data_IF_691189167641
#
_entry.id   IF_691189167641
#
_cell.length_a   1.000
_cell.length_b   1.000
_cell.length_c   1.000
_cell.angle_alpha   90.00
_cell.angle_beta   90.00
_cell.angle_gamma   90.00
#
_symmetry.space_group_name_H-M   'P 1'
#
loop_
_entity.id
_entity.type
_entity.pdbx_description
1 polymer ?
#
# COMPACT_ATOMS: atom_id res chain seq x y z
N UNK A 1 -16.09 -2.23 8.67
CA UNK A 1 -14.88 -2.85 8.88
C UNK A 1 -13.79 -3.06 7.89
N UNK A 2 -12.19 -2.45 7.83
CA UNK A 2 -11.51 -2.57 7.09
C UNK A 2 -10.47 -3.44 7.42
N UNK A 3 -9.85 -4.61 7.18
CA UNK A 3 -8.99 -5.13 7.62
C UNK A 3 -7.38 -4.41 7.27
N UNK A 4 -6.42 -4.38 7.72
CA UNK A 4 -4.80 -4.20 6.66
C UNK A 4 -3.97 -5.04 7.27
N UNK A 5 -3.42 -5.68 6.60
CA UNK A 5 -2.00 -6.46 6.45
C UNK A 5 -0.66 -5.88 6.39
N UNK A 6 0.20 -5.72 7.30
CA UNK A 6 1.69 -5.01 6.69
C UNK A 6 2.47 -5.46 7.48
N UNK A 7 2.99 -6.64 6.52
CA UNK A 7 4.03 -7.22 6.72
C UNK A 7 5.35 -6.98 7.07
N UNK A 8 5.75 -5.82 6.69
CA UNK A 8 7.02 -4.98 6.97
C UNK A 8 6.76 -3.52 6.96
N UNK A 9 5.87 -2.99 8.14
CA UNK A 9 5.95 -1.99 8.50
C UNK A 9 7.11 -1.33 8.87
N UNK A 10 7.16 -0.04 9.35
CA UNK A 10 8.23 1.00 9.39
C UNK A 10 8.20 2.48 10.38
N UNK A 11 9.24 2.23 11.31
CA UNK A 11 9.30 3.86 11.59
C UNK A 11 9.80 4.80 10.54
N UNK A 12 9.16 6.16 9.84
CA UNK A 12 9.43 6.76 9.42
C UNK A 12 10.26 7.82 9.49
N UNK A 13 11.31 7.67 9.90
CA UNK A 13 11.81 9.10 10.40
C UNK A 13 12.17 10.10 9.07
N UNK A 14 12.15 11.81 9.89
CA UNK A 14 12.01 12.27 9.19
C UNK A 14 13.63 13.48 9.37
N UNK A 15 14.84 13.73 8.63
CA UNK A 15 15.33 14.51 9.21
C UNK A 15 15.38 15.63 8.35
N UNK A 16 15.85 16.61 8.94
CA UNK A 16 15.60 18.63 8.25
C UNK A 16 17.31 18.82 8.59
N UNK A 17 17.77 18.96 7.71
CA UNK A 17 19.10 19.84 7.20
C UNK A 17 19.41 21.01 7.18
N UNK A 18 19.57 22.12 7.67
CA UNK A 18 20.02 23.42 7.22
C UNK A 18 20.83 23.87 5.58
N UNK A 19 21.37 22.20 5.93
CA UNK A 19 22.67 22.80 4.90
C UNK A 19 22.56 21.45 4.10
N UNK A 20 23.22 21.85 2.90
CA UNK A 20 23.69 19.85 1.78
C UNK A 20 24.15 19.08 2.78
N UNK A 21 23.64 17.52 2.70
CA UNK A 21 24.21 16.23 2.90
C UNK A 21 25.30 15.91 2.04
N UNK A 22 26.52 16.13 3.06
CA UNK A 22 27.71 16.15 3.28
C UNK A 22 28.73 14.43 3.94
N UNK A 23 28.97 13.69 2.89
CA UNK A 23 29.58 12.25 3.57
C UNK A 23 30.50 12.54 4.27
N UNK A 24 30.89 12.14 5.57
CA UNK A 24 31.94 12.39 6.08
C UNK A 24 32.00 13.18 7.14
N UNK A 25 31.08 13.80 7.10
CA UNK A 25 31.06 15.02 8.24
C UNK A 25 30.22 14.96 9.29
N UNK A 26 30.00 15.90 9.92
CA UNK A 26 29.12 16.03 10.96
C UNK A 26 27.97 16.81 11.04
N UNK A 27 26.67 16.00 10.77
CA UNK A 27 25.74 16.89 10.87
C UNK A 27 24.98 17.24 12.00
N UNK A 28 24.53 18.58 12.15
CA UNK A 28 23.41 18.85 13.51
C UNK A 28 21.74 18.94 12.31
N UNK A 29 21.14 18.04 13.02
CA UNK A 29 19.48 18.00 12.49
C UNK A 29 19.00 19.20 12.66
N UNK A 30 18.41 20.13 12.34
CA UNK A 30 17.29 21.31 12.12
C UNK A 30 15.92 20.45 13.10
N UNK A 31 15.63 19.59 12.66
CA UNK A 31 14.56 18.86 13.20
C UNK A 31 14.51 17.35 12.84
N UNK A 32 14.06 16.31 13.88
CA UNK A 32 13.75 15.18 13.94
C UNK A 32 12.48 14.93 14.16
N UNK A 33 11.58 14.24 12.77
CA UNK A 33 10.18 13.24 13.50
C UNK A 33 10.59 12.08 13.10
N UNK A 34 9.91 11.40 13.71
CA UNK A 34 9.08 9.86 13.76
C UNK A 34 7.60 9.35 13.87
N UNK A 35 7.21 9.30 12.31
CA UNK A 35 5.96 8.41 12.94
C UNK A 35 5.70 7.38 12.34
N UNK A 36 4.47 6.81 12.56
CA UNK A 36 4.50 4.99 12.12
C UNK A 36 4.46 5.08 10.78
N UNK A 37 4.93 4.48 9.75
CA UNK A 37 4.73 3.89 8.52
C UNK A 37 4.92 2.90 8.34
N UNK A 38 4.41 2.33 6.72
CA UNK A 38 4.25 1.24 5.97
C UNK A 38 2.72 1.21 5.06
N UNK A 39 2.69 0.82 4.19
CA UNK A 39 1.51 1.27 3.49
C UNK A 39 0.23 0.43 3.86
N UNK A 40 0.01 -0.36 4.89
CA UNK A 40 -0.87 -1.05 5.15
C UNK A 40 -1.76 -0.10 6.50
N UNK A 41 -0.48 0.28 7.16
CA UNK A 41 -0.82 1.31 8.38
C UNK A 41 -1.48 2.63 7.68
N UNK A 42 -0.61 2.81 6.55
CA UNK A 42 -1.51 4.30 6.15
C UNK A 42 -2.34 4.24 5.60
N UNK A 43 -3.13 3.14 5.31
CA UNK A 43 -4.23 2.69 4.68
C UNK A 43 -5.45 2.93 6.31
N UNK A 44 -4.66 1.80 6.86
CA UNK A 44 -6.12 2.05 8.24
C UNK A 44 -5.58 3.14 8.94
N UNK A 45 -4.56 4.54 8.87
CA UNK A 45 -4.97 5.39 9.42
C UNK A 45 -5.82 6.71 9.10
N UNK A 46 -5.99 6.28 7.09
CA UNK A 46 -6.62 6.60 6.33
C UNK A 46 -8.44 6.95 6.49
N UNK A 47 -8.12 5.24 6.48
CA UNK A 47 -9.61 4.77 7.26
C UNK A 47 -10.02 5.04 8.68
N UNK A 48 -9.06 5.54 9.79
CA UNK A 48 -9.42 6.35 11.15
C UNK A 48 -10.10 7.62 11.16
N UNK A 49 -9.20 8.37 10.40
CA UNK A 49 -9.76 10.06 9.84
C UNK A 49 -10.98 9.99 9.59
N UNK A 50 -11.03 9.25 8.50
CA UNK A 50 -12.65 8.67 8.17
C UNK A 50 -13.53 8.60 9.01
N UNK A 51 -13.04 8.42 10.11
CA UNK A 51 -14.20 7.86 11.55
C UNK A 51 -14.71 6.45 11.28
N UNK A 52 -14.20 5.82 10.37
CA UNK A 52 -14.40 3.86 9.97
C UNK A 52 -13.90 3.00 10.67
N UNK A 53 -14.50 2.24 11.43
CA UNK A 53 -13.63 0.89 12.31
C UNK A 53 -12.45 0.09 11.35
N UNK A 54 -11.41 0.22 11.82
CA UNK A 54 -10.60 -0.73 11.32
C UNK A 54 -9.72 -1.32 12.15
N UNK A 55 -8.63 -2.32 11.50
CA UNK A 55 -7.85 -3.46 12.41
C UNK A 55 -6.74 -2.94 11.62
N UNK A 56 -5.30 -2.88 12.19
CA UNK A 56 -3.93 -3.36 11.49
C UNK A 56 -3.55 -4.43 11.84
N UNK A 57 -2.84 -5.59 11.47
CA UNK A 57 -1.86 -6.45 11.77
C UNK A 57 -1.14 -6.42 10.70
N UNK A 58 -0.11 -6.82 11.67
CA UNK A 58 1.10 -6.37 11.59
C UNK A 58 2.42 -6.94 12.69
N UNK A 59 3.52 -7.54 12.38
CA UNK A 59 4.45 -8.28 13.21
C UNK A 59 4.98 -7.04 14.51
N UNK A 60 5.46 -7.08 15.51
CA UNK A 60 5.82 -6.21 16.48
C UNK A 60 6.46 -7.14 17.70
N UNK A 61 7.60 -6.74 17.53
CA UNK A 61 8.38 -7.25 19.56
C UNK A 61 7.61 -6.83 20.15
N UNK A 62 7.14 -7.04 21.53
CA UNK A 62 6.78 -6.59 22.56
C UNK A 62 6.63 -5.19 23.29
N UNK A 63 7.68 -4.51 23.25
CA UNK A 63 8.38 -3.33 23.68
C UNK A 63 8.66 -2.69 21.95
N UNK A 64 8.46 -2.45 21.21
CA UNK A 64 8.57 -2.13 19.85
C UNK A 64 8.08 -0.58 19.89
N UNK A 65 9.10 0.37 19.59
CA UNK A 65 8.94 1.92 19.81
C UNK A 65 7.45 2.41 18.43
N UNK A 66 7.74 1.53 17.48
CA UNK A 66 6.63 0.95 16.75
C UNK A 66 4.86 1.30 16.96
N UNK A 67 4.93 0.34 18.01
CA UNK A 67 3.82 0.42 18.77
C UNK A 67 3.05 1.38 19.25
N UNK A 68 3.62 2.06 20.14
CA UNK A 68 2.91 3.78 20.45
C UNK A 68 2.77 4.59 19.34
N UNK A 69 3.54 4.69 18.29
CA UNK A 69 3.33 5.51 17.22
C UNK A 69 2.22 5.26 16.43
N UNK A 70 1.92 4.19 16.31
CA UNK A 70 0.20 2.97 15.54
C UNK A 70 -0.62 3.80 16.66
N UNK A 71 -0.49 3.81 17.88
CA UNK A 71 -1.91 3.89 19.19
C UNK A 71 -1.66 5.27 19.01
N UNK A 72 -1.12 6.59 18.82
CA UNK A 72 -1.07 7.87 18.78
C UNK A 72 -1.79 8.38 17.71
N UNK A 73 -1.95 7.87 16.70
CA UNK A 73 -2.68 7.37 15.28
C UNK A 73 -4.26 7.33 15.51
N UNK A 74 -4.56 7.03 16.56
CA UNK A 74 -6.07 5.77 16.93
C UNK A 74 -6.13 4.86 16.28
N UNK A 75 -5.22 4.05 15.33
CA UNK A 75 -5.94 3.14 15.01
C UNK A 75 -5.51 1.98 15.62
N UNK A 76 -6.31 0.97 15.32
CA UNK A 76 -6.57 -0.64 16.51
C UNK A 76 -5.70 -1.23 15.71
N UNK A 77 -4.97 -2.34 16.70
CA UNK A 77 -4.31 -3.28 16.49
C UNK A 77 -4.19 -4.30 16.91
N UNK A 78 -3.64 -5.31 15.79
CA UNK A 78 -3.66 -6.74 15.81
C UNK A 78 -1.98 -7.22 15.68
N UNK A 79 -1.30 -7.37 16.66
CA UNK A 79 0.29 -7.75 16.55
C UNK A 79 0.54 -8.97 16.91
N UNK A 80 1.25 -9.22 16.23
CA UNK A 80 2.16 -11.02 16.36
C UNK A 80 3.65 -10.55 16.46
N UNK A 81 3.36 -11.39 17.52
CA UNK A 81 5.01 -10.92 18.23
C UNK A 81 6.16 -11.61 17.29
N UNK A 82 7.21 -11.10 17.44
CA UNK A 82 8.48 -11.32 16.57
C UNK A 82 9.39 -10.81 17.72
N UNK A 83 11.05 -11.58 17.48
CA UNK A 83 12.27 -11.03 18.04
C UNK A 83 12.75 -9.84 17.71
N UNK A 84 12.44 -9.15 16.66
CA UNK A 84 13.46 -8.03 16.28
C UNK A 84 12.72 -7.07 16.25
N UNK A 85 13.20 -5.92 16.12
CA UNK A 85 12.60 -4.71 16.36
C UNK A 85 12.23 -4.40 14.49
N UNK A 86 10.85 -3.52 14.67
CA UNK A 86 10.76 -3.03 13.51
C UNK A 86 11.58 -1.74 13.18
N UNK A 87 12.11 -2.24 11.53
CA UNK A 87 12.88 -1.19 10.91
C UNK A 87 12.25 0.25 10.95
N UNK A 88 13.51 1.12 10.80
CA UNK A 88 13.69 2.46 10.62
C UNK A 88 13.70 2.82 8.64
N UNK A 89 12.92 3.45 8.43
CA UNK A 89 13.16 4.40 7.14
C UNK A 89 13.94 5.43 7.42
N UNK A 90 14.72 5.96 7.16
CA UNK A 90 15.01 7.32 7.29
C UNK A 90 14.96 8.24 5.90
N UNK A 91 14.68 9.91 6.04
CA UNK A 91 14.73 10.51 4.91
C UNK A 91 15.21 11.70 5.45
N UNK A 92 16.52 12.23 4.91
CA UNK A 92 16.74 13.26 4.84
C UNK A 92 16.65 14.47 3.46
N UNK A 93 16.26 15.57 4.84
CA UNK A 93 15.83 16.50 3.66
C UNK A 93 16.44 17.77 4.05
N UNK A 94 17.16 18.58 3.35
CA UNK A 94 17.95 19.57 2.82
C UNK A 94 17.01 20.58 2.46
N UNK A 95 17.65 22.15 2.98
CA UNK A 95 17.22 23.13 2.78
C UNK A 95 16.80 23.74 1.26
N UNK A 96 18.02 22.87 0.50
CA UNK A 96 17.23 23.05 -1.09
C UNK A 96 16.22 22.06 -1.34
N UNK A 97 15.48 21.03 -0.76
CA UNK A 97 14.66 20.49 -1.24
C UNK A 97 14.93 19.35 -1.47
N UNK A 98 16.66 18.81 -1.95
CA UNK A 98 16.79 17.54 -1.65
C UNK A 98 16.22 16.36 -0.99
N UNK A 99 16.07 15.47 -1.11
CA UNK A 99 15.95 14.45 -0.42
C UNK A 99 16.16 12.71 -0.78
N UNK A 100 17.12 12.56 0.60
CA UNK A 100 17.67 11.07 0.51
C UNK A 100 17.17 10.07 1.39
N UNK A 101 17.38 9.14 0.84
CA UNK A 101 15.96 7.81 1.67
C UNK A 101 17.15 6.76 1.72
N UNK A 102 16.97 6.66 3.39
CA UNK A 102 17.33 5.24 3.33
C UNK A 102 16.67 4.37 4.32
N UNK A 103 16.43 3.18 3.15
CA UNK A 103 15.21 2.32 3.95
C UNK A 103 16.04 1.11 4.33
N UNK A 104 15.41 0.65 5.63
CA UNK A 104 16.10 -0.49 6.45
C UNK A 104 15.37 -1.60 5.98
N UNK A 105 16.06 -3.31 6.30
CA UNK A 105 15.13 -4.35 5.37
C UNK A 105 14.02 -4.80 6.03
N UNK A 106 13.80 -4.13 7.24
CA UNK A 106 12.38 -5.22 8.06
C UNK A 106 13.13 -6.23 8.96
N UNK A 107 12.73 -6.76 9.91
CA UNK A 107 12.67 -7.97 10.81
C UNK A 107 12.66 -8.69 9.99
N UNK A 108 13.54 -9.97 10.81
CA UNK A 108 13.24 -11.77 10.68
C UNK A 108 12.05 -11.70 11.14
N UNK A 109 10.88 -12.29 10.20
CA UNK A 109 9.75 -13.07 10.43
C UNK A 109 9.45 -14.44 9.96
N UNK A 110 9.60 -14.76 10.91
CA UNK A 110 9.97 -16.93 10.94
C UNK A 110 8.62 -17.23 10.22
N UNK A 111 8.38 -18.28 9.91
CA UNK A 111 7.37 -19.13 9.09
C UNK A 111 6.03 -19.57 10.13
N UNK A 112 6.67 -19.50 11.20
CA UNK A 112 5.23 -19.42 12.50
C UNK A 112 4.75 -17.91 12.76
N UNK A 113 5.54 -16.74 12.68
CA UNK A 113 5.17 -15.75 12.65
C UNK A 113 4.35 -15.30 11.23
N UNK A 114 5.16 -15.52 10.15
CA UNK A 114 4.13 -15.54 9.01
C UNK A 114 2.78 -16.52 8.98
N UNK A 115 2.58 -17.66 9.47
CA UNK A 115 0.60 -18.09 9.94
C UNK A 115 0.42 -17.44 10.67
N UNK A 116 0.73 -17.01 11.53
CA UNK A 116 0.05 -16.07 12.80
C UNK A 116 -0.51 -14.76 12.11
N UNK A 117 0.52 -14.42 11.11
CA UNK A 117 -0.22 -13.12 10.91
C UNK A 117 -1.34 -13.35 9.72
N UNK A 118 -1.15 -14.64 8.97
CA UNK A 118 -2.24 -15.32 8.06
C UNK A 118 -3.62 -15.22 8.92
N UNK A 119 -3.47 -16.05 10.06
CA UNK A 119 -4.38 -16.55 11.12
C UNK A 119 -5.03 -15.28 11.75
N UNK A 120 -4.13 -14.26 12.09
CA UNK A 120 -4.67 -13.45 12.64
C UNK A 120 -5.60 -12.24 11.71
N UNK A 121 -4.63 -12.16 10.65
CA UNK A 121 -5.70 -11.81 9.36
C UNK A 121 -7.08 -12.05 8.99
N UNK A 122 -6.97 -13.48 8.79
CA UNK A 122 -8.30 -14.56 8.61
C UNK A 122 -9.26 -14.16 9.74
N UNK A 123 -9.11 -14.31 11.09
CA UNK A 123 -9.75 -14.01 12.47
C UNK A 123 -10.31 -12.62 12.10
N UNK A 124 -9.71 -11.11 11.86
CA UNK A 124 -10.27 -10.31 11.54
C UNK A 124 -11.17 -10.40 10.69
N UNK A 125 -10.83 -11.01 9.51
CA UNK A 125 -11.89 -11.23 8.44
C UNK A 125 -13.24 -11.08 8.35
N UNK A 126 -13.31 -11.68 9.62
CA UNK A 126 -14.99 -12.63 9.58
C UNK A 126 -16.00 -11.30 10.11
N UNK A 127 -15.74 -9.98 10.43
CA UNK A 127 -16.36 -8.70 10.26
C UNK A 127 -16.18 -8.07 9.25
N UNK A 128 -15.35 -7.97 8.41
CA UNK A 128 -14.37 -6.98 7.38
C UNK A 128 -15.53 -7.21 6.54
N UNK A 129 -14.80 -5.65 5.37
CA UNK A 129 -15.75 -5.86 3.95
C UNK A 129 -14.85 -5.63 3.36
N UNK A 130 -13.33 -5.42 3.53
CA UNK A 130 -12.16 -5.65 3.01
C UNK A 130 -11.20 -6.36 3.61
N UNK A 131 -10.23 -6.85 3.09
CA UNK A 131 -8.76 -6.77 3.63
C UNK A 131 -7.80 -6.28 2.53
N UNK A 132 -7.10 -5.52 3.47
CA UNK A 132 -6.41 -4.64 2.32
C UNK A 132 -4.65 -5.26 2.97
N UNK A 133 -3.79 -5.92 1.73
CA UNK A 133 -2.57 -6.77 2.21
C UNK A 133 -1.98 -5.89 1.29
N UNK A 134 -0.77 -4.83 1.84
CA UNK A 134 0.04 -4.09 1.61
C UNK A 134 1.19 -3.80 2.01
N UNK A 135 2.56 -3.37 1.07
CA UNK A 135 3.62 -3.29 1.52
C UNK A 135 4.77 -4.22 0.97
N UNK A 136 6.23 -3.95 1.71
CA UNK A 136 6.88 -4.96 0.90
C UNK A 136 6.77 -5.58 1.66
N UNK A 137 7.53 -7.43 1.66
CA UNK A 137 7.99 -8.29 2.79
C UNK A 137 9.37 -8.08 3.35
N UNK A 138 9.39 -8.28 4.56
CA UNK A 138 10.39 -8.47 5.43
C UNK A 138 12.04 -9.51 4.98
N UNK A 139 12.56 -9.61 6.02
CA UNK A 139 13.16 -10.88 6.24
C UNK A 139 12.63 -12.07 6.65
N UNK A 140 13.48 -13.46 5.80
CA UNK A 140 12.41 -14.30 6.29
C UNK A 140 11.35 -14.38 5.31
N UNK A 141 10.37 -13.81 4.65
CA UNK A 141 9.22 -13.95 4.21
C UNK A 141 9.43 -14.00 2.65
N UNK A 142 8.90 -14.85 1.82
CA UNK A 142 8.81 -15.65 0.88
C UNK A 142 8.04 -14.66 -0.10
N UNK A 143 8.86 -14.49 -1.30
CA UNK A 143 8.11 -13.87 -2.28
C UNK A 143 6.70 -13.96 -2.55
N UNK A 144 6.23 -15.44 -2.49
CA UNK A 144 4.68 -15.62 -2.90
C UNK A 144 3.83 -15.81 -1.61
N UNK A 145 4.59 -14.97 -0.43
CA UNK A 145 3.55 -14.92 0.67
C UNK A 145 2.32 -14.65 0.62
N UNK A 146 2.02 -13.63 -0.44
CA UNK A 146 0.94 -12.71 -0.73
C UNK A 146 -0.24 -13.82 -1.50
N UNK A 147 0.37 -14.63 -2.31
CA UNK A 147 -0.19 -15.24 -2.90
C UNK A 147 -1.05 -16.52 -1.60
N UNK A 148 -0.21 -17.15 -0.61
CA UNK A 148 -0.19 -17.75 0.35
C UNK A 148 -1.68 -17.49 1.15
N UNK A 149 -1.34 -16.09 1.40
CA UNK A 149 -2.03 -15.40 2.03
C UNK A 149 -4.00 -15.13 1.70
N UNK A 150 -3.45 -14.83 0.07
CA UNK A 150 -4.73 -14.78 -0.10
C UNK A 150 -5.55 -16.18 -0.21
N UNK A 151 -4.69 -17.47 -0.82
CA UNK A 151 -5.55 -18.62 -0.65
C UNK A 151 -6.37 -18.51 0.79
N UNK A 152 -5.32 -18.42 1.48
CA UNK A 152 -6.47 -19.03 3.36
C UNK A 152 -7.48 -18.15 3.74
N UNK A 153 -6.94 -17.02 3.35
CA UNK A 153 -8.17 -16.03 3.00
C UNK A 153 -9.40 -16.31 2.49
N UNK A 154 -9.51 -17.06 1.01
CA UNK A 154 -10.55 -17.39 0.24
C UNK A 154 -11.19 -18.86 1.03
N UNK A 155 -10.67 -19.65 1.82
CA UNK A 155 -10.90 -20.66 2.33
C UNK A 155 -11.64 -20.36 3.49
N UNK A 156 -11.23 -19.46 4.42
CA UNK A 156 -11.62 -19.23 5.44
C UNK A 156 -12.71 -18.06 6.06
N UNK A 157 -12.46 -17.02 4.93
CA UNK A 157 -13.73 -16.51 4.28
C UNK A 157 -13.58 -16.22 2.80
N UNK A 158 -14.74 -17.17 2.37
CA UNK A 158 -14.90 -17.05 0.85
C UNK A 158 -15.28 -15.46 0.64
N UNK A 159 -16.15 -14.91 1.29
CA UNK A 159 -16.85 -13.56 0.45
C UNK A 159 -16.27 -12.09 1.17
N UNK A 160 -15.25 -12.81 1.63
CA UNK A 160 -14.33 -11.42 2.36
C UNK A 160 -13.71 -10.49 0.62
N UNK A 161 -13.80 -9.16 0.57
CA UNK A 161 -13.01 -9.00 -0.37
C UNK A 161 -11.23 -9.00 0.26
N UNK A 162 -10.60 -8.45 -0.87
CA UNK A 162 -9.30 -8.46 -0.65
C UNK A 162 -8.83 -7.26 -1.72
N UNK A 163 -8.03 -6.26 -1.43
CA UNK A 163 -7.00 -5.83 -1.92
C UNK A 163 -5.49 -5.64 -1.95
N UNK A 164 -5.09 -5.63 -2.81
CA UNK A 164 -3.33 -5.62 -2.67
C UNK A 164 -2.59 -4.40 -3.35
N UNK A 165 -1.58 -4.22 -2.39
CA UNK A 165 -0.95 -2.93 -2.92
C UNK A 165 0.43 -2.98 -2.18
N UNK A 166 1.31 -4.26 -3.43
CA UNK A 166 2.50 -4.31 -2.91
C UNK A 166 3.55 -3.98 -4.55
N UNK A 167 4.91 -4.08 -4.34
CA UNK A 167 5.75 -4.22 -5.87
C UNK A 167 6.69 -4.92 -5.85
N UNK A 168 7.46 -5.06 -6.88
CA UNK A 168 8.72 -5.88 -6.89
C UNK A 168 8.51 -7.38 -7.19
N UNK A 169 9.43 -8.12 -6.65
CA UNK A 169 9.03 -9.51 -6.33
C UNK A 169 7.60 -10.25 -5.75
N UNK A 170 7.38 -9.32 -4.64
CA UNK A 170 5.95 -9.79 -4.34
C UNK A 170 5.27 -10.06 -5.56
N UNK A 171 4.78 -8.32 -6.21
CA UNK A 171 4.21 -8.86 -7.33
C UNK A 171 4.15 -9.66 -8.27
N UNK A 172 5.42 -9.88 -8.84
CA UNK A 172 5.82 -10.98 -9.86
C UNK A 172 5.27 -12.26 -9.48
N UNK A 173 5.43 -12.79 -8.17
CA UNK A 173 4.64 -13.38 -7.82
C UNK A 173 3.13 -13.59 -7.81
N UNK A 174 2.55 -12.62 -7.16
CA UNK A 174 0.73 -12.03 -8.14
C UNK A 174 0.60 -12.44 -9.34
N UNK A 175 1.09 -11.76 -10.30
CA UNK A 175 1.13 -11.82 -11.67
C UNK A 175 1.15 -13.04 -12.30
N UNK A 176 2.12 -14.25 -11.94
CA UNK A 176 1.80 -15.89 -12.04
C UNK A 176 1.11 -16.70 -11.21
N UNK A 177 0.36 -16.02 -10.60
CA UNK A 177 -0.58 -16.90 -10.07
C UNK A 177 -1.65 -15.97 -10.09
N UNK A 178 -2.37 -15.35 -10.42
CA UNK A 178 -3.38 -14.41 -10.72
C UNK A 178 -5.26 -15.58 -10.84
N UNK A 179 -4.46 -16.56 -11.79
CA UNK A 179 -5.55 -17.61 -12.12
C UNK A 179 -6.12 -18.50 -10.79
N UNK A 180 -5.31 -18.60 -9.95
CA UNK A 180 -5.39 -19.41 -8.55
C UNK A 180 -5.50 -18.43 -7.03
N UNK A 181 -4.84 -17.51 -7.37
CA UNK A 181 -4.71 -16.38 -5.88
C UNK A 181 -5.07 -14.62 -6.76
N UNK A 182 -6.45 -14.26 -7.06
CA UNK A 182 -6.90 -13.26 -7.51
C UNK A 182 -7.36 -12.24 -6.38
N UNK A 183 -6.69 -11.00 -6.14
CA UNK A 183 -7.24 -10.45 -5.20
C UNK A 183 -8.52 -9.58 -6.15
N UNK A 184 -9.33 -8.83 -5.06
CA UNK A 184 -10.67 -8.67 -5.76
C UNK A 184 -10.29 -7.12 -6.19
N UNK A 185 -9.27 -6.00 -5.82
CA UNK A 185 -8.44 -5.12 -6.12
C UNK A 185 -7.09 -5.24 -6.40
N UNK A 186 -6.06 -4.88 -7.60
CA UNK A 186 -5.29 -4.46 -6.99
C UNK A 186 -5.03 -3.03 -7.55
N UNK A 187 -4.05 -2.19 -7.20
CA UNK A 187 -3.65 -1.08 -7.00
C UNK A 187 -2.34 -0.53 -7.37
N UNK A 188 -1.97 -0.93 -8.75
CA UNK A 188 -0.62 -0.70 -9.64
C UNK A 188 -0.26 0.82 -9.96
N UNK A 189 0.83 1.29 -9.34
CA UNK A 189 1.28 2.63 -10.74
C UNK A 189 1.41 2.00 -12.01
N UNK A 190 1.60 2.86 -13.13
CA UNK A 190 2.19 2.64 -14.53
C UNK A 190 3.47 1.65 -14.20
N UNK A 191 4.46 1.73 -13.50
CA UNK A 191 5.42 0.95 -13.71
C UNK A 191 5.48 -0.57 -13.33
N UNK A 192 4.48 -1.01 -11.85
CA UNK A 192 3.93 -1.76 -11.89
C UNK A 192 2.83 -2.55 -12.56
N UNK A 193 1.95 -1.69 -13.35
CA UNK A 193 0.90 -2.47 -13.94
C UNK A 193 2.23 -3.14 -15.40
N UNK A 194 2.95 -2.28 -15.69
CA UNK A 194 4.04 -2.92 -16.68
C UNK A 194 4.46 -4.77 -16.34
N UNK A 195 4.84 -4.03 -15.18
CA UNK A 195 5.65 -5.71 -14.25
C UNK A 195 4.77 -6.52 -14.24
N UNK A 196 3.25 -6.62 -14.04
CA UNK A 196 2.13 -7.18 -13.78
C UNK A 196 1.95 -8.13 -15.25
N UNK A 197 1.92 -7.19 -16.51
CA UNK A 197 1.34 -7.49 -17.56
C UNK A 197 2.76 -8.19 -18.27
N UNK A 198 3.67 -7.69 -18.06
CA UNK A 198 5.28 -8.08 -18.95
C UNK A 198 5.01 -6.89 -20.15
N UNK A 199 4.96 -5.51 -19.55
CA UNK A 199 5.05 -4.44 -20.67
C UNK A 199 5.77 -3.37 -20.08
N UNK A 200 6.41 -2.49 -21.04
CA UNK A 200 6.90 -1.43 -20.66
C UNK A 200 6.44 -0.27 -19.82
N UNK A 201 6.29 -0.34 -18.85
CA UNK A 201 5.33 0.14 -17.02
C UNK A 201 6.04 1.99 -17.23
N UNK A 202 7.21 2.76 -18.05
CA UNK A 202 7.63 3.59 -18.03
C UNK A 202 6.83 4.28 -19.60
N UNK A 203 6.80 3.73 -20.47
CA UNK A 203 6.39 4.23 -21.66
C UNK A 203 4.56 4.40 -21.87
N UNK A 204 4.19 3.32 -20.59
CA UNK A 204 2.70 3.47 -20.43
C UNK A 204 2.17 4.71 -19.58
N UNK A 205 3.36 5.47 -18.42
CA UNK A 205 3.26 6.44 -17.36
C UNK A 205 3.60 7.52 -18.54
N UNK A 206 4.62 7.67 -19.61
CA UNK A 206 4.75 8.59 -20.49
C UNK A 206 3.52 9.13 -21.54
N UNK A 207 2.82 7.93 -21.82
CA UNK A 207 1.65 8.17 -22.21
C UNK A 207 0.51 8.96 -21.81
N UNK A 208 0.38 8.14 -20.76
CA UNK A 208 -0.93 8.70 -19.70
C UNK A 208 -0.64 10.19 -19.75
N UNK A 209 0.51 10.70 -19.20
CA UNK A 209 1.33 12.04 -18.90
C UNK A 209 0.78 12.92 -20.25
N UNK A 210 0.51 12.44 -21.26
CA UNK A 210 0.51 13.20 -22.48
C UNK A 210 -1.14 13.05 -23.04
N UNK A 211 -1.84 12.47 -22.07
CA UNK A 211 -3.46 11.87 -22.01
C UNK A 211 -3.28 11.67 -23.03
N UNK A 212 -2.87 10.11 -23.21
CA UNK A 212 -3.03 8.44 -23.71
C UNK A 212 -3.04 7.72 -22.88
N UNK A 213 -4.42 7.39 -22.43
CA UNK A 213 -4.45 6.07 -21.58
C UNK A 213 -4.90 4.64 -22.21
N UNK A 214 -4.77 4.49 -23.49
CA UNK A 214 -5.11 3.51 -24.02
C UNK A 214 -4.59 2.42 -23.78
N UNK A 215 -2.89 2.90 -23.54
CA UNK A 215 -2.25 1.82 -23.32
C UNK A 215 -2.64 1.14 -21.79
N UNK A 216 -2.72 1.95 -21.06
CA UNK A 216 -2.99 1.86 -19.30
C UNK A 216 -4.24 0.87 -19.59
N UNK A 217 -5.24 0.81 -20.15
CA UNK A 217 -6.52 0.26 -20.00
C UNK A 217 -6.13 -0.77 -21.20
N UNK A 218 -5.86 -1.25 -21.59
CA UNK A 218 -5.29 -2.07 -22.15
C UNK A 218 -4.40 -3.45 -21.60
N UNK A 219 -3.68 -2.92 -20.88
CA UNK A 219 -2.97 -3.77 -19.76
C UNK A 219 -3.70 -3.83 -18.63
N UNK A 220 -4.32 -2.99 -17.97
CA UNK A 220 -5.21 -3.29 -16.91
C UNK A 220 -6.44 -4.58 -17.18
N UNK A 221 -6.59 -4.30 -18.29
CA UNK A 221 -7.62 -5.84 -19.15
C UNK A 221 -7.24 -6.70 -19.15
N UNK A 222 -5.87 -7.19 -19.27
CA UNK A 222 -5.35 -8.21 -18.92
C UNK A 222 -5.03 -8.46 -18.22
N UNK A 223 -5.08 -8.25 -17.02
CA UNK A 223 -5.54 -8.28 -15.18
C UNK A 223 -6.75 -8.69 -14.69
N UNK A 224 -7.65 -7.72 -15.57
CA UNK A 224 -8.80 -8.37 -14.85
C UNK A 224 -9.38 -9.79 -15.78
N UNK A 225 -9.03 -10.12 -16.86
CA UNK A 225 -9.04 -11.51 -17.76
C UNK A 225 -8.65 -12.46 -17.12
N UNK A 226 -7.36 -12.24 -15.57
CA UNK A 226 -7.07 -12.82 -15.37
C UNK A 226 -7.83 -13.48 -13.84
N UNK A 227 -9.12 -12.52 -13.92
CA UNK A 227 -10.32 -12.81 -12.49
C UNK A 227 -9.78 -11.32 -11.72
N UNK A 228 -8.99 -10.27 -11.50
CA UNK A 228 -9.29 -9.32 -10.42
C UNK A 228 -10.38 -8.36 -10.92
N UNK A 229 -11.18 -7.89 -10.44
CA UNK A 229 -12.08 -7.14 -10.84
C UNK A 229 -12.33 -5.90 -10.80
N UNK A 230 -11.65 -5.05 -10.30
CA UNK A 230 -10.94 -3.88 -9.64
C UNK A 230 -9.28 -3.38 -10.03
N UNK A 231 -9.20 -2.97 -11.15
CA UNK A 231 -7.17 -2.63 -11.73
C UNK A 231 -7.96 -1.09 -11.01
N UNK A 232 -7.27 -0.77 -9.74
CA UNK A 232 -6.79 1.08 -9.39
C UNK A 232 -5.41 1.54 -10.17
N UNK A 233 -5.75 2.20 -11.28
CA UNK A 233 -3.77 2.29 -11.62
C UNK A 233 -3.65 4.02 -11.24
N UNK A 234 -3.09 4.23 -10.60
CA UNK A 234 -2.67 5.52 -10.28
C UNK A 234 -1.29 5.71 -10.75
N UNK A 235 -1.42 7.40 -11.41
CA UNK A 235 -0.76 7.65 -12.89
C UNK A 235 0.18 9.50 -12.44
N UNK A 236 -0.08 9.75 -10.65
CA UNK A 236 0.47 10.62 -10.15
C UNK A 236 0.18 12.06 -10.41
N UNK A 237 0.55 12.92 -11.62
CA UNK A 237 -0.32 14.31 -11.94
C UNK A 237 -1.40 13.89 -13.07
N UNK A 238 -1.36 12.75 -13.50
CA UNK A 238 -2.32 12.55 -14.28
C UNK A 238 -3.52 12.03 -13.68
N UNK A 239 -3.58 11.62 -12.44
CA UNK A 239 -5.19 11.26 -11.74
C UNK A 239 -4.86 9.08 -11.40
N UNK A 240 -6.26 8.78 -11.61
CA UNK A 240 -6.34 7.34 -11.54
C UNK A 240 -7.34 6.99 -12.25
N UNK A 241 -6.76 5.86 -12.89
CA UNK A 241 -7.64 4.76 -13.91
C UNK A 241 -8.33 3.44 -13.08
N UNK A 242 -9.62 3.59 -13.16
CA UNK A 242 -10.46 2.51 -12.43
C UNK A 242 -10.70 1.63 -13.61
N UNK A 243 -10.16 0.54 -14.29
CA UNK A 243 -9.97 -0.56 -15.43
C UNK A 243 -10.91 -1.83 -14.05
N UNK A 244 -12.61 -1.89 -15.19
CA UNK A 244 -12.95 -3.30 -14.53
C UNK A 244 -13.64 -4.03 -16.27
N UNK A 245 -14.26 -5.52 -15.71
CA UNK A 245 -14.67 -6.14 -17.05
C UNK A 245 -16.01 -5.01 -17.76
N UNK A 246 -16.78 -4.42 -16.64
CA UNK A 246 -17.83 -3.18 -17.71
C UNK A 246 -17.29 -2.07 -18.01
N UNK A 247 -16.30 -1.45 -17.69
CA UNK A 247 -15.86 -0.75 -18.23
C UNK A 247 -14.06 0.36 -17.56
N UNK A 248 -14.41 1.27 -18.22
CA UNK A 248 -12.57 2.16 -17.45
C UNK A 248 -13.35 3.63 -17.28
N UNK A 249 -13.03 4.03 -15.85
CA UNK A 249 -13.25 5.32 -15.42
C UNK A 249 -11.67 6.23 -15.20
N UNK A 250 -12.15 7.29 -15.56
CA UNK A 250 -11.02 8.62 -14.86
C UNK A 250 -11.33 9.63 -14.12
N UNK A 251 -10.13 9.69 -13.13
CA UNK A 251 -10.67 10.84 -12.44
C UNK A 251 -8.82 12.09 -12.07
N UNK A 252 -8.79 12.75 -12.30
CA UNK A 252 -7.99 13.52 -12.87
C UNK A 252 -8.23 14.81 -11.00
N UNK A 253 -6.98 14.83 -10.13
CA UNK A 253 -7.20 15.50 -9.20
C UNK A 253 -7.12 17.21 -9.98
N UNK A 254 -7.39 18.42 -8.91
CA UNK A 254 -7.93 19.51 -9.19
C UNK A 254 -6.66 19.97 -9.23
N UNK A 255 -6.05 21.12 -9.95
CA UNK A 255 -4.43 21.66 -9.47
C UNK A 255 -4.26 21.85 -7.99
N UNK A 256 -3.46 20.98 -7.58
CA UNK A 256 -2.86 21.36 -6.42
C UNK A 256 -1.25 21.18 -6.43
N UNK A 257 -1.19 22.28 -4.95
CA UNK A 257 0.27 21.96 -4.67
C UNK A 257 0.83 21.38 -4.00
N UNK A 258 1.18 20.53 -4.40
CA UNK A 258 2.51 18.99 -3.77
C UNK A 258 2.64 19.28 -2.86
N UNK A 259 2.88 19.20 -1.72
CA UNK A 259 3.52 19.40 -0.44
C UNK A 259 4.15 17.81 -0.24
N UNK A 260 3.37 16.72 -0.38
CA UNK A 260 4.75 15.36 -0.49
C UNK A 260 3.68 14.51 -0.99
N UNK A 261 4.70 13.19 -1.38
CA UNK A 261 3.40 11.95 -2.20
C UNK A 261 3.51 10.92 -1.61
N UNK A 262 4.18 10.91 -0.20
CA UNK A 262 4.05 9.89 0.73
C UNK A 262 2.76 9.48 1.33
N UNK A 263 2.69 8.43 0.72
CA UNK A 263 1.32 7.70 1.27
C UNK A 263 0.35 8.19 0.68
N UNK A 264 0.31 9.30 -0.48
CA UNK A 264 -1.10 9.53 -1.77
C UNK A 264 -1.15 8.04 -2.24
N UNK A 265 -0.47 7.30 -2.32
CA UNK A 265 -1.40 6.00 -3.05
C UNK A 265 -1.85 5.24 -2.15
N UNK A 266 -1.99 5.01 -1.20
CA UNK A 266 -2.29 4.51 0.64
C UNK A 266 -3.32 5.06 0.60
N UNK A 267 -3.32 6.46 0.66
CA UNK A 267 -4.95 7.41 0.77
C UNK A 267 -5.86 6.78 -0.22
N UNK A 268 -5.20 6.83 -1.58
CA UNK A 268 -6.23 6.81 -2.39
C UNK A 268 -6.95 5.28 -2.57
N UNK A 269 -6.11 4.56 -2.00
CA UNK A 269 -6.48 2.79 -1.88
C UNK A 269 -7.98 3.14 -1.07
N UNK A 270 -7.30 3.66 0.28
CA UNK A 270 -8.78 3.82 1.60
C UNK A 270 -9.43 4.93 0.93
N UNK A 271 -9.44 5.86 0.66
CA UNK A 271 -10.59 6.35 -0.21
C UNK A 271 -11.56 6.05 -1.04
N UNK A 272 -10.90 4.67 -2.14
CA UNK A 272 -11.34 4.07 -3.01
C UNK A 272 -12.74 2.52 -1.92
N UNK A 273 -11.44 1.94 -0.95
CA UNK A 273 -12.32 1.03 -0.07
C UNK A 273 -13.79 1.65 0.82
N UNK A 274 -13.31 3.08 1.37
CA UNK A 274 -14.60 3.49 1.90
C UNK A 274 -15.92 3.57 0.92
N UNK A 275 -15.67 4.66 -0.08
CA UNK A 275 -16.26 4.70 -0.95
C UNK A 275 -16.87 3.34 -1.37
N UNK A 276 -16.27 2.23 -1.29
CA UNK A 276 -17.53 0.69 -2.14
C UNK A 276 -17.81 0.18 -1.03
N UNK A 277 -17.65 0.14 0.50
CA UNK A 277 -18.05 -0.15 1.83
C UNK A 277 -18.81 0.85 2.08
N UNK A 278 -19.54 1.91 1.15
CA UNK A 278 -20.40 2.57 1.82
C UNK A 278 -21.86 2.60 0.27
N UNK A 279 -21.16 1.66 -0.39
CA UNK A 279 -21.92 1.59 -1.55
C UNK A 279 -22.18 2.41 -2.68
N UNK A 280 -21.36 3.55 -2.90
CA UNK A 280 -21.24 4.28 -3.90
C UNK A 280 -20.81 3.52 -5.57
N UNK A 281 -21.00 4.17 -6.64
CA UNK A 281 -20.76 3.81 -7.40
C UNK A 281 -19.41 3.62 -8.25
N UNK A 282 -18.89 3.06 -9.13
CA UNK A 282 -17.44 3.23 -9.25
C UNK A 282 -16.73 4.24 -9.82
N UNK A 283 -17.56 5.29 -10.41
CA UNK A 283 -17.01 6.63 -10.69
C UNK A 283 -17.12 7.29 -9.53
N UNK A 284 -17.92 7.22 -8.78
CA UNK A 284 -18.06 7.94 -7.07
C UNK A 284 -16.86 7.69 -6.15
N UNK A 285 -16.58 6.13 -6.42
CA UNK A 285 -15.18 5.34 -5.19
C UNK A 285 -14.08 6.00 -6.25
N UNK A 286 -14.00 6.21 -7.12
CA UNK A 286 -12.64 6.60 -8.42
C UNK A 286 -12.28 8.20 -7.76
N UNK A 287 -13.43 8.99 -7.64
CA UNK A 287 -13.61 10.62 -7.35
C UNK A 287 -12.80 10.38 -6.50
N UNK A 288 -13.64 9.57 -4.98
CA UNK A 288 -13.08 9.56 -3.93
C UNK A 288 -11.73 8.92 -3.58
N UNK A 289 -10.96 7.78 -4.01
CA UNK A 289 -9.77 7.50 -4.46
C UNK A 289 -8.63 8.70 -4.41
N UNK A 290 -9.04 9.66 -5.54
CA UNK A 290 -7.94 10.67 -6.62
C UNK A 290 -8.43 11.93 -5.27
N UNK A 291 -9.51 12.33 -4.40
CA UNK A 291 -9.27 13.10 -3.39
C UNK A 291 -9.05 12.76 -2.29
N UNK A 292 -8.78 11.67 -1.61
CA UNK A 292 -7.62 11.14 -0.83
C UNK A 292 -6.28 10.96 -1.13
N UNK A 293 -5.52 11.16 -2.49
CA UNK A 293 -4.62 10.74 -3.18
C UNK A 293 -4.15 12.23 -3.45
N UNK A 294 -4.45 13.17 -3.03
CA UNK A 294 -4.30 14.50 -3.30
C UNK A 294 -3.38 15.68 -2.76
#
# INVERSE_FOLDING_TARGET
>A
MIVTLTPNPSIDATIALDSALEPGTVHRAHSMTHVAGGKGINVAHAVTLANQPNIAVFPAADNDPFVPLVRDINVEINTVAIDEPIRTNTTVTEQSGRTTKLNGKGPLVDKKAQQLLIDATSAAAADASWVVMAGSLPNGVPSDFYVTAIKALRESAPNIRIALDTSDKPMEEIAKNLSTAAPDLIKPNGLELGQLVGEDGLALEEAAEQGDFSGVIAAARKVNAQGVAYVLVTLGAAGALLVTESGAWLASPPPIEVVSTVGAGDSSLAGFLLAQAAGKSLAESLQQSVAYGS
#
